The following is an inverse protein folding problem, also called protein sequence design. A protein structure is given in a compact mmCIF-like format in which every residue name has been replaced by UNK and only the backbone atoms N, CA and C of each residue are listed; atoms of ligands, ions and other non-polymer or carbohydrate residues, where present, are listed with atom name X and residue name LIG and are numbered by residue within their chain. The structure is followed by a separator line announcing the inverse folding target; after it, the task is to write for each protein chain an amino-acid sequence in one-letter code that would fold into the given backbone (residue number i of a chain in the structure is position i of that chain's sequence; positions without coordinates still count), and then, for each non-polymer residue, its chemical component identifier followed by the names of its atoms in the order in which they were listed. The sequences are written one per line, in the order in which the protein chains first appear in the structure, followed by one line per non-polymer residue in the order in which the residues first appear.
data_IF_526447407066
#
_entry.id   IF_526447407066
#
_cell.length_a   1.000
_cell.length_b   1.000
_cell.length_c   1.000
_cell.angle_alpha   90.00
_cell.angle_beta   90.00
_cell.angle_gamma   90.00
#
_symmetry.space_group_name_H-M   'P 1'
#
loop_
_entity.id
_entity.type
_entity.pdbx_description
1 polymer ?
#
# COMPACT_ATOMS: atom_id res chain seq x y z
N UNK A 1 -12.71 -34.13 -16.32
CA UNK A 1 -13.19 -32.51 -16.16
C UNK A 1 -12.62 -32.51 -17.56
N UNK A 2 -13.11 -30.92 -17.99
CA UNK A 2 -12.99 -30.63 -19.66
C UNK A 2 -12.01 -29.53 -19.25
N UNK A 3 -11.02 -28.78 -19.62
CA UNK A 3 -10.18 -27.68 -19.89
C UNK A 3 -10.10 -26.99 -20.48
N UNK A 4 -10.28 -25.95 -21.04
CA UNK A 4 -10.10 -25.15 -22.55
C UNK A 4 -9.35 -23.70 -22.09
N UNK A 5 -8.03 -23.81 -22.98
CA UNK A 5 -7.04 -22.95 -22.48
C UNK A 5 -6.86 -21.88 -23.56
N UNK A 6 -6.75 -20.82 -23.16
CA UNK A 6 -6.67 -19.50 -24.23
C UNK A 6 -5.60 -18.75 -23.70
N UNK A 7 -5.03 -18.98 -24.71
CA UNK A 7 -3.35 -17.69 -24.85
C UNK A 7 -3.79 -16.54 -24.41
N UNK A 8 -3.10 -15.43 -23.74
CA UNK A 8 -3.09 -14.35 -23.53
C UNK A 8 -3.20 -13.62 -24.78
N UNK A 9 -4.16 -12.67 -25.07
CA UNK A 9 -4.33 -11.90 -26.45
C UNK A 9 -4.68 -12.47 -27.34
N UNK A 10 -5.29 -14.28 -27.31
CA UNK A 10 -5.87 -14.69 -28.16
C UNK A 10 -7.78 -14.68 -28.26
N UNK A 11 -8.58 -14.48 -29.27
CA UNK A 11 -10.21 -14.42 -29.18
C UNK A 11 -10.47 -15.80 -28.70
N UNK A 12 -11.81 -16.09 -28.21
CA UNK A 12 -12.22 -17.04 -27.95
C UNK A 12 -12.98 -17.70 -29.07
N UNK A 13 -13.24 -17.03 -30.18
CA UNK A 13 -13.64 -17.50 -31.38
C UNK A 13 -12.71 -18.41 -32.07
N UNK A 14 -11.61 -18.19 -31.85
CA UNK A 14 -10.37 -19.15 -32.43
C UNK A 14 -9.89 -20.05 -31.87
N UNK A 15 -11.07 -20.38 -30.72
CA UNK A 15 -10.42 -21.97 -30.29
C UNK A 15 -11.50 -22.69 -30.22
N UNK A 16 -11.70 -23.96 -30.89
CA UNK A 16 -12.41 -25.20 -31.06
C UNK A 16 -12.94 -25.27 -29.05
N UNK A 17 -14.04 -24.54 -29.21
CA UNK A 17 -14.81 -24.79 -27.53
C UNK A 17 -15.94 -26.39 -27.69
N UNK A 18 -16.31 -26.46 -29.18
CA UNK A 18 -17.29 -27.25 -29.73
C UNK A 18 -16.38 -28.93 -29.28
N UNK A 19 -15.22 -29.03 -29.49
CA UNK A 19 -14.59 -30.19 -29.90
C UNK A 19 -14.24 -31.07 -28.06
N UNK A 20 -13.93 -29.41 -27.03
CA UNK A 20 -14.10 -29.83 -26.19
C UNK A 20 -15.20 -30.37 -25.22
N UNK A 21 -16.10 -29.85 -25.67
CA UNK A 21 -17.43 -30.50 -24.88
C UNK A 21 -17.68 -32.03 -24.75
N UNK A 22 -17.98 -32.70 -24.20
CA UNK A 22 -18.18 -33.84 -23.82
C UNK A 22 -19.55 -34.45 -24.93
N UNK A 23 -19.11 -35.69 -25.39
CA UNK A 23 -19.81 -36.67 -26.64
C UNK A 23 -20.99 -36.99 -26.63
N UNK A 24 -21.31 -36.51 -25.16
CA UNK A 24 -22.89 -37.48 -25.14
C UNK A 24 -23.67 -36.25 -24.96
N UNK A 25 -23.38 -34.91 -25.32
CA UNK A 25 -24.01 -33.70 -25.74
C UNK A 25 -24.55 -33.99 -26.94
N UNK A 26 -26.15 -33.51 -27.07
CA UNK A 26 -26.86 -34.10 -28.60
C UNK A 26 -26.01 -32.18 -29.42
N UNK A 27 -26.24 -32.72 -30.34
CA UNK A 27 -26.17 -30.87 -30.91
C UNK A 27 -26.62 -29.75 -30.93
N UNK A 28 -27.72 -30.03 -30.28
CA UNK A 28 -28.65 -28.48 -29.99
C UNK A 28 -28.02 -28.01 -28.45
N UNK A 29 -27.82 -28.99 -27.43
CA UNK A 29 -26.91 -28.44 -26.41
C UNK A 29 -25.52 -28.00 -26.65
N UNK A 30 -25.10 -28.99 -27.54
CA UNK A 30 -23.33 -28.65 -28.04
C UNK A 30 -23.54 -27.09 -28.49
N UNK A 31 -24.28 -26.57 -29.34
CA UNK A 31 -24.22 -25.33 -30.09
C UNK A 31 -24.74 -24.64 -29.00
N UNK A 32 -25.31 -24.38 -27.84
CA UNK A 32 -26.28 -23.77 -26.77
C UNK A 32 -24.86 -23.76 -25.94
N UNK A 33 -23.94 -24.56 -25.42
CA UNK A 33 -22.75 -24.04 -24.39
C UNK A 33 -21.89 -23.93 -25.63
N UNK A 34 -21.36 -23.68 -26.72
CA UNK A 34 -20.43 -23.22 -27.10
C UNK A 34 -20.90 -21.38 -27.38
N UNK A 35 -22.46 -21.31 -27.60
CA UNK A 35 -22.39 -19.85 -27.14
C UNK A 35 -22.53 -19.12 -25.55
N UNK A 36 -23.01 -20.11 -25.09
CA UNK A 36 -22.84 -19.70 -23.83
C UNK A 36 -21.33 -19.80 -22.99
N UNK A 37 -20.23 -20.22 -23.18
CA UNK A 37 -18.73 -20.35 -23.04
C UNK A 37 -17.99 -18.94 -23.75
N UNK A 38 -18.41 -18.99 -24.95
CA UNK A 38 -18.14 -17.79 -25.63
C UNK A 38 -18.70 -16.16 -25.17
N UNK A 39 -19.52 -16.19 -24.81
CA UNK A 39 -20.69 -15.07 -24.24
C UNK A 39 -19.80 -14.95 -22.44
N UNK A 40 -19.65 -15.65 -21.89
CA UNK A 40 -19.17 -16.11 -20.53
C UNK A 40 -17.91 -15.32 -20.43
N UNK A 41 -16.70 -16.38 -22.13
CA UNK A 41 -15.78 -15.33 -21.67
C UNK A 41 -15.46 -13.96 -21.78
N UNK A 42 -16.11 -13.79 -23.19
CA UNK A 42 -16.21 -12.02 -23.40
C UNK A 42 -16.81 -11.22 -21.88
N UNK A 43 -17.60 -12.10 -21.42
CA UNK A 43 -18.45 -11.17 -20.12
C UNK A 43 -17.34 -11.08 -18.92
N UNK A 44 -16.20 -11.92 -18.70
CA UNK A 44 -15.15 -12.56 -18.16
C UNK A 44 -14.29 -11.17 -18.32
N UNK A 45 -13.78 -11.23 -19.79
CA UNK A 45 -12.88 -10.43 -19.71
C UNK A 45 -13.18 -9.07 -20.17
N UNK A 46 -14.60 -8.47 -20.51
CA UNK A 46 -14.65 -7.11 -20.67
C UNK A 46 -14.75 -6.40 -19.40
N UNK A 47 -15.13 -7.44 -18.41
CA UNK A 47 -15.20 -7.14 -16.93
C UNK A 47 -13.92 -6.88 -16.00
N UNK A 48 -12.91 -7.41 -16.06
CA UNK A 48 -11.54 -7.40 -15.79
C UNK A 48 -11.88 -8.98 -14.74
N UNK A 49 -12.59 -9.62 -15.03
CA UNK A 49 -12.64 -10.85 -13.67
C UNK A 49 -11.42 -11.72 -13.40
N UNK A 50 -10.93 -11.66 -12.44
CA UNK A 50 -10.00 -12.91 -12.37
C UNK A 50 -9.95 -13.84 -11.94
N UNK A 51 -11.73 -14.31 -11.33
CA UNK A 51 -12.02 -15.13 -11.02
C UNK A 51 -13.13 -15.06 -11.44
N UNK A 52 -13.95 -16.34 -11.73
CA UNK A 52 -15.32 -16.57 -12.16
C UNK A 52 -15.63 -17.98 -12.05
N UNK A 53 -16.62 -18.39 -10.88
CA UNK A 53 -16.88 -19.56 -10.83
C UNK A 53 -18.52 -19.77 -10.59
N UNK A 54 -19.04 -20.56 -11.37
CA UNK A 54 -20.73 -21.18 -11.31
C UNK A 54 -20.46 -22.06 -10.53
N UNK A 55 -21.18 -22.55 -9.29
CA UNK A 55 -21.15 -24.00 -8.56
C UNK A 55 -22.55 -23.71 -7.75
N UNK A 56 -23.46 -24.59 -7.56
CA UNK A 56 -23.87 -25.49 -9.44
C UNK A 56 -24.54 -23.98 -10.03
N UNK A 57 -24.64 -24.77 -11.28
CA UNK A 57 -25.00 -24.04 -12.36
C UNK A 57 -26.32 -24.81 -13.32
N UNK A 58 -27.71 -24.06 -13.20
CA UNK A 58 -28.31 -24.21 -13.34
C UNK A 58 -28.82 -24.27 -15.25
N UNK A 59 -29.60 -25.25 -16.18
CA UNK A 59 -30.14 -25.62 -17.33
C UNK A 59 -31.59 -25.64 -17.46
N UNK A 60 -32.23 -24.31 -17.21
CA UNK A 60 -33.69 -24.58 -17.42
C UNK A 60 -34.16 -24.17 -18.70
N UNK A 61 -34.52 -24.90 -19.70
CA UNK A 61 -34.39 -24.41 -21.22
C UNK A 61 -33.42 -24.00 -21.88
N UNK A 62 -33.61 -23.06 -22.99
CA UNK A 62 -32.55 -22.33 -23.03
C UNK A 62 -31.81 -21.01 -22.47
N UNK A 63 -32.11 -21.09 -20.93
CA UNK A 63 -31.92 -20.56 -20.38
C UNK A 63 -30.23 -21.14 -19.15
N UNK A 64 -29.02 -20.17 -19.01
CA UNK A 64 -28.79 -20.58 -17.68
C UNK A 64 -28.64 -19.94 -16.42
N UNK A 65 -28.97 -20.37 -15.52
CA UNK A 65 -29.31 -19.73 -14.60
C UNK A 65 -28.01 -20.13 -13.65
N UNK A 66 -26.90 -19.62 -12.70
CA UNK A 66 -26.24 -19.66 -12.35
C UNK A 66 -26.97 -19.56 -10.63
N UNK A 67 -26.64 -20.42 -9.46
CA UNK A 67 -27.47 -20.84 -8.60
C UNK A 67 -26.35 -20.08 -7.48
N UNK A 68 -25.44 -20.54 -7.60
CA UNK A 68 -24.12 -19.50 -6.60
C UNK A 68 -23.01 -19.29 -7.12
N UNK A 69 -22.61 -17.97 -7.23
CA UNK A 69 -21.46 -17.40 -8.10
C UNK A 69 -20.22 -16.99 -6.88
N UNK A 70 -19.17 -17.55 -7.03
CA UNK A 70 -17.99 -16.76 -7.11
C UNK A 70 -17.16 -16.03 -7.76
N UNK A 71 -17.13 -14.59 -7.01
CA UNK A 71 -16.18 -14.25 -8.64
C UNK A 71 -15.04 -13.29 -7.70
N UNK A 72 -13.90 -12.79 -8.16
CA UNK A 72 -12.86 -11.37 -8.30
C UNK A 72 -12.71 -11.17 -9.21
N UNK A 73 -12.54 -9.39 -8.83
CA UNK A 73 -12.35 -8.43 -9.85
C UNK A 73 -10.91 -8.26 -9.76
N UNK A 74 -10.21 -7.14 -10.86
CA UNK A 74 -9.34 -6.81 -10.44
C UNK A 74 -9.66 -4.87 -10.63
N UNK A 75 -9.30 -5.11 -8.85
CA UNK A 75 -9.66 -3.57 -8.82
C UNK A 75 -8.60 -2.39 -9.34
N UNK A 76 -7.62 -3.35 -9.81
CA UNK A 76 -6.67 -2.21 -10.67
C UNK A 76 -7.41 -1.72 -11.58
N UNK A 77 -8.02 -2.45 -12.15
CA UNK A 77 -9.22 -2.01 -13.48
C UNK A 77 -10.22 -1.15 -13.36
N UNK A 78 -10.50 -0.57 -12.22
CA UNK A 78 -11.39 0.24 -11.59
C UNK A 78 -11.52 1.66 -12.85
N UNK A 79 -10.57 2.16 -13.08
CA UNK A 79 -10.48 3.28 -13.70
C UNK A 79 -11.28 2.98 -15.19
N UNK A 80 -10.85 1.66 -15.58
CA UNK A 80 -11.42 1.12 -17.28
C UNK A 80 -13.15 0.62 -16.78
N UNK A 81 -13.04 -0.05 -16.12
CA UNK A 81 -14.56 -0.76 -15.60
C UNK A 81 -15.61 -0.42 -14.67
N UNK A 82 -14.83 0.65 -14.06
CA UNK A 82 -15.80 1.10 -12.52
C UNK A 82 -17.43 1.17 -13.12
N UNK A 83 -17.57 2.24 -14.61
CA UNK A 83 -18.87 2.81 -14.92
C UNK A 83 -19.83 1.08 -15.22
N UNK A 84 -18.70 -0.13 -15.47
CA UNK A 84 -19.53 -1.17 -16.24
C UNK A 84 -20.07 -1.98 -14.95
N UNK A 85 -19.05 -1.42 -13.59
CA UNK A 85 -19.16 -2.86 -12.20
C UNK A 85 -20.52 -1.89 -11.24
N UNK A 86 -21.29 -0.97 -12.09
CA UNK A 86 -22.78 0.18 -11.32
C UNK A 86 -22.35 0.23 -10.04
N UNK A 87 -20.97 0.74 -9.52
CA UNK A 87 -20.80 1.12 -8.30
C UNK A 87 -20.44 -0.34 -7.28
N UNK A 88 -19.59 -1.06 -7.42
CA UNK A 88 -19.22 -2.00 -6.79
C UNK A 88 -18.22 -1.74 -5.73
N UNK A 89 -18.62 -1.52 -4.53
CA UNK A 89 -17.08 -1.32 -3.34
C UNK A 89 -16.36 -2.64 -2.86
N UNK A 90 -15.14 -2.39 -3.23
CA UNK A 90 -14.46 -3.21 -2.22
C UNK A 90 -13.97 -3.27 -1.49
N UNK A 91 -14.33 -4.25 -0.40
CA UNK A 91 -13.82 -4.43 0.85
C UNK A 91 -12.42 -4.16 1.04
N UNK A 92 -12.47 -3.50 2.50
CA UNK A 92 -10.85 -2.98 2.76
C UNK A 92 -9.23 -4.27 2.43
N UNK A 93 -8.73 -3.86 2.65
CA UNK A 93 -7.67 -5.22 2.57
C UNK A 93 -7.31 -5.92 3.65
N UNK A 94 -7.90 -5.68 4.67
CA UNK A 94 -7.84 -6.43 6.40
C UNK A 94 -8.85 -6.52 6.49
N UNK A 95 -9.77 -6.17 5.88
CA UNK A 95 -11.36 -6.43 6.49
C UNK A 95 -11.79 -5.83 7.96
N UNK A 96 -11.01 -4.33 7.99
CA UNK A 96 -11.71 -3.42 8.67
C UNK A 96 -12.02 -1.80 7.55
N UNK A 97 -12.32 -1.37 8.48
CA UNK A 97 -12.59 -0.20 8.37
C UNK A 97 -11.18 1.02 8.01
N UNK A 98 -11.25 1.43 6.91
CA UNK A 98 -10.11 2.68 7.19
C UNK A 98 -10.13 3.86 8.46
N UNK A 99 -9.06 4.02 9.34
CA UNK A 99 -9.47 5.31 9.92
C UNK A 99 -9.23 6.72 8.99
N UNK A 100 -10.13 7.84 9.79
CA UNK A 100 -9.83 8.81 8.86
C UNK A 100 -8.47 9.65 8.44
N UNK A 101 -7.60 9.07 9.34
CA UNK A 101 -6.28 9.33 8.70
C UNK A 101 -5.82 8.65 7.51
N UNK A 102 -5.92 7.32 7.64
CA UNK A 102 -5.67 6.76 6.38
C UNK A 102 -6.67 7.07 4.95
N UNK A 103 -7.69 7.49 5.33
CA UNK A 103 -8.84 8.03 4.23
C UNK A 103 -8.06 9.13 3.58
N UNK A 104 -7.95 9.73 5.00
CA UNK A 104 -6.73 11.49 4.28
C UNK A 104 -5.68 11.52 3.37
N UNK A 105 -4.93 10.24 3.96
CA UNK A 105 -3.56 9.82 2.89
C UNK A 105 -4.38 9.09 1.43
N UNK A 106 -5.71 8.57 1.55
CA UNK A 106 -5.67 8.26 0.30
C UNK A 106 -6.42 9.17 -1.11
N UNK A 107 -6.87 10.04 -0.07
CA UNK A 107 -7.38 10.97 -0.84
C UNK A 107 -6.21 11.92 -0.99
N UNK A 108 -4.85 12.48 -0.72
CA UNK A 108 -3.88 12.77 -0.76
C UNK A 108 -3.43 12.27 -1.94
N UNK A 109 -3.44 11.00 -1.87
CA UNK A 109 -2.44 9.94 -3.05
C UNK A 109 -3.12 10.34 -4.66
N UNK A 110 -4.88 10.25 -4.12
CA UNK A 110 -5.48 10.46 -5.60
C UNK A 110 -5.16 11.77 -6.56
N UNK A 111 -4.34 12.66 -5.59
CA UNK A 111 -4.39 14.30 -5.88
C UNK A 111 -3.05 14.66 -6.64
N UNK A 112 -2.14 13.70 -6.47
CA UNK A 112 -0.61 13.97 -6.60
C UNK A 112 -0.27 13.00 -7.71
N UNK A 113 0.58 12.99 -8.65
CA UNK A 113 1.49 12.33 -9.20
C UNK A 113 2.12 11.38 -8.56
N UNK A 114 2.71 11.60 -7.61
CA UNK A 114 3.25 10.20 -6.53
C UNK A 114 2.95 9.26 -5.19
N UNK A 115 3.41 8.71 -4.55
CA UNK A 115 2.55 7.50 -4.06
C UNK A 115 2.68 8.21 -2.83
N UNK A 116 1.46 7.49 -2.02
CA UNK A 116 1.27 8.21 -0.35
C UNK A 116 0.44 6.72 0.29
N UNK A 117 0.78 6.58 1.05
CA UNK A 117 0.44 5.12 1.23
C UNK A 117 0.33 5.41 2.90
N UNK A 118 -0.63 4.88 3.64
CA UNK A 118 -0.74 4.64 5.24
C UNK A 118 -1.53 3.61 5.58
N UNK A 119 -0.90 2.72 6.65
CA UNK A 119 -1.99 1.24 7.28
C UNK A 119 -1.37 1.86 8.32
N UNK A 120 -2.15 2.22 9.67
CA UNK A 120 -2.30 1.62 10.82
C UNK A 120 -2.69 0.66 10.98
N UNK A 121 -1.67 0.11 11.26
CA UNK A 121 -1.19 -1.87 12.27
C UNK A 121 -1.62 -1.67 14.02
N UNK A 122 -0.61 -0.76 14.67
CA UNK A 122 -1.04 -0.90 15.97
C UNK A 122 -1.01 0.86 16.61
N UNK A 123 -2.07 1.37 16.80
CA UNK A 123 -2.37 3.00 17.06
C UNK A 123 -1.78 2.87 18.34
N UNK A 124 -1.75 2.33 19.21
CA UNK A 124 -0.63 2.42 20.78
C UNK A 124 0.70 1.95 20.21
N UNK A 125 1.23 1.68 19.23
CA UNK A 125 2.49 1.20 18.99
C UNK A 125 3.58 2.11 19.35
N UNK A 126 4.69 2.05 19.79
CA UNK A 126 6.12 2.68 19.95
C UNK A 126 6.97 3.16 18.90
N UNK A 127 7.10 2.61 18.25
CA UNK A 127 7.63 2.59 17.14
C UNK A 127 6.89 2.85 15.61
N UNK A 128 7.21 3.29 15.06
CA UNK A 128 6.25 4.59 13.85
C UNK A 128 7.35 5.01 12.54
N UNK A 129 6.82 4.76 11.44
CA UNK A 129 7.87 4.78 10.37
C UNK A 129 7.18 5.98 9.27
N UNK A 130 8.32 6.67 8.50
CA UNK A 130 7.73 7.43 7.75
C UNK A 130 9.02 7.44 6.30
N UNK A 131 8.40 5.74 5.72
CA UNK A 131 9.42 5.48 5.10
C UNK A 131 9.55 5.95 2.96
N UNK A 132 10.87 6.35 2.56
CA UNK A 132 10.37 6.76 1.19
C UNK A 132 10.83 5.64 0.67
N UNK A 133 9.88 5.16 -0.34
CA UNK A 133 9.64 3.67 -1.43
C UNK A 133 9.28 2.74 -0.59
N UNK A 134 8.30 2.37 -1.18
CA UNK A 134 7.75 0.89 -0.96
C UNK A 134 8.53 -0.42 -0.63
N UNK A 135 9.53 -0.54 -1.65
CA UNK A 135 10.65 -1.50 -1.24
C UNK A 135 11.02 -1.45 0.08
N UNK A 136 11.90 -0.26 0.23
CA UNK A 136 12.03 0.62 1.05
C UNK A 136 11.10 0.20 2.83
N UNK A 137 9.86 0.67 2.58
CA UNK A 137 9.16 0.35 3.91
C UNK A 137 8.92 -0.88 3.84
N UNK A 138 8.99 -1.61 2.94
CA UNK A 138 8.98 -3.75 3.24
C UNK A 138 10.28 -3.92 4.06
N UNK A 139 10.87 -3.53 3.78
CA UNK A 139 12.43 -3.67 4.38
C UNK A 139 12.54 -3.52 6.19
N UNK A 140 11.76 -2.00 5.70
CA UNK A 140 12.28 -1.33 7.38
C UNK A 140 11.25 -2.35 8.23
N UNK A 141 9.78 -2.31 7.94
CA UNK A 141 9.05 -2.91 8.66
C UNK A 141 9.19 -4.42 9.07
N UNK A 142 9.80 -4.93 7.95
CA UNK A 142 10.17 -6.38 8.12
C UNK A 142 11.44 -6.59 9.20
N UNK A 143 12.26 -5.77 8.86
CA UNK A 143 13.88 -5.62 9.73
C UNK A 143 13.20 -5.53 11.21
N UNK A 144 12.13 -4.10 11.57
CA UNK A 144 11.51 -4.44 12.86
C UNK A 144 10.53 -5.27 13.56
N UNK A 145 10.02 -6.23 12.35
CA UNK A 145 9.66 -7.55 12.97
C UNK A 145 10.79 -8.33 13.56
N UNK A 146 11.80 -8.45 12.51
CA UNK A 146 12.62 -9.97 12.68
C UNK A 146 13.09 -9.42 13.96
N UNK A 147 13.79 -8.12 14.74
CA UNK A 147 14.31 -7.73 15.65
C UNK A 147 13.30 -7.91 16.89
N UNK A 148 12.22 -8.61 16.55
CA UNK A 148 11.12 -8.67 17.98
C UNK A 148 10.10 -7.79 18.35
N UNK A 149 10.35 -6.74 17.19
CA UNK A 149 9.85 -5.51 17.70
C UNK A 149 8.11 -5.47 16.90
N UNK A 150 7.62 -6.35 16.73
CA UNK A 150 6.38 -6.24 15.62
C UNK A 150 5.22 -5.90 16.39
N UNK A 151 5.08 -6.25 17.16
CA UNK A 151 3.98 -5.61 19.00
C UNK A 151 4.04 -4.10 19.02
N UNK A 152 5.74 -3.79 18.75
CA UNK A 152 5.55 -2.49 18.59
C UNK A 152 5.43 -1.48 17.66
N UNK A 153 5.53 -2.07 16.48
CA UNK A 153 5.24 -1.65 15.18
C UNK A 153 3.49 -0.73 14.78
N UNK A 154 3.82 0.36 14.89
CA UNK A 154 2.77 1.53 14.74
C UNK A 154 1.90 1.10 13.29
N UNK A 155 2.67 1.52 12.64
CA UNK A 155 2.24 2.02 10.89
C UNK A 155 3.30 1.39 10.16
N UNK A 156 2.92 0.72 9.02
CA UNK A 156 3.33 0.61 7.58
C UNK A 156 2.67 1.73 6.49
N UNK A 157 3.98 2.24 5.94
CA UNK A 157 3.54 3.27 4.66
C UNK A 157 4.56 3.49 4.14
N UNK A 158 4.30 4.66 2.94
CA UNK A 158 4.97 4.85 2.15
C UNK A 158 5.39 6.56 1.86
N UNK A 159 6.17 7.30 1.46
CA UNK A 159 6.12 8.33 0.40
C UNK A 159 7.10 8.12 -0.52
N UNK A 160 6.60 8.44 -2.09
CA UNK A 160 7.45 8.00 -3.08
C UNK A 160 7.11 8.64 -4.04
N UNK A 161 8.34 8.76 -5.29
CA UNK A 161 7.82 9.59 -6.84
C UNK A 161 8.00 10.74 -6.82
N UNK A 162 8.41 11.42 -5.67
CA UNK A 162 9.09 12.64 -5.45
C UNK A 162 7.84 13.49 -5.36
N UNK A 163 7.26 13.41 -4.28
CA UNK A 163 6.14 14.40 -3.50
C UNK A 163 6.19 16.12 -3.47
N UNK A 164 5.94 16.89 -3.75
CA UNK A 164 6.42 17.91 -2.99
C UNK A 164 6.73 18.38 -1.73
N UNK A 165 6.93 19.62 -1.53
CA UNK A 165 7.23 19.59 0.03
C UNK A 165 6.10 19.88 0.55
N UNK A 166 5.05 19.94 0.00
CA UNK A 166 3.60 20.50 1.20
C UNK A 166 2.65 19.06 0.85
N UNK A 167 2.81 17.84 -0.02
CA UNK A 167 2.67 16.96 0.27
C UNK A 167 3.46 16.27 1.10
N UNK A 168 4.52 15.83 1.07
CA UNK A 168 5.58 15.55 2.37
C UNK A 168 5.49 16.22 3.29
N UNK A 169 4.84 17.38 3.72
CA UNK A 169 4.90 18.18 5.12
C UNK A 169 2.52 17.65 5.34
N UNK A 170 1.82 17.60 4.51
CA UNK A 170 0.93 16.87 5.00
C UNK A 170 0.75 15.30 5.68
N UNK A 171 2.08 14.74 4.73
CA UNK A 171 1.74 13.28 5.12
C UNK A 171 2.51 13.30 6.62
N UNK A 172 3.47 13.60 6.80
CA UNK A 172 4.33 13.88 7.44
C UNK A 172 3.54 14.34 9.20
N UNK A 173 2.60 15.63 8.82
CA UNK A 173 1.82 15.90 9.81
C UNK A 173 0.97 15.01 10.35
N UNK A 174 0.56 14.24 9.41
CA UNK A 174 -0.55 13.48 9.59
C UNK A 174 0.01 11.95 10.72
N UNK A 175 1.24 11.42 10.46
CA UNK A 175 2.35 10.58 10.93
C UNK A 175 1.85 11.14 12.40
N UNK A 176 2.47 12.52 12.66
CA UNK A 176 3.16 12.99 13.69
C UNK A 176 1.90 13.16 14.71
N UNK A 177 0.50 13.44 13.95
CA UNK A 177 -0.36 13.68 15.05
C UNK A 177 -1.10 12.32 15.97
N UNK A 178 -0.74 11.26 14.86
CA UNK A 178 -0.97 9.39 15.37
C UNK A 178 0.02 9.49 16.55
N UNK A 179 1.24 9.85 15.62
CA UNK A 179 2.65 9.51 16.70
C UNK A 179 2.60 10.52 18.27
N UNK A 180 2.03 11.04 18.27
CA UNK A 180 2.03 12.31 19.73
C UNK A 180 0.71 11.87 20.36
N UNK A 181 -0.06 11.53 19.72
CA UNK A 181 -1.58 11.58 20.59
C UNK A 181 -1.57 10.60 22.13
N UNK A 182 -0.67 9.51 22.24
CA UNK A 182 -0.92 9.14 23.93
C UNK A 182 0.69 8.82 23.58
N UNK A 183 1.37 8.74 25.55
CA UNK A 183 2.59 8.50 25.57
C UNK A 183 2.69 7.07 25.47
N UNK A 184 4.16 6.22 25.43
CA UNK A 184 4.13 4.75 26.18
C UNK A 184 3.50 4.68 27.43
N UNK A 185 2.46 3.65 27.70
CA UNK A 185 2.19 3.75 28.90
C UNK A 185 3.65 3.02 30.31
N UNK A 186 4.52 2.87 29.24
CA UNK A 186 5.63 2.61 30.54
C UNK A 186 6.36 3.50 30.79
N UNK A 187 6.33 4.74 30.05
CA UNK A 187 7.09 5.46 30.07
C UNK A 187 8.66 5.67 28.92
N UNK A 188 8.70 4.72 28.26
CA UNK A 188 9.87 4.72 27.52
C UNK A 188 9.89 5.84 26.29
N UNK A 189 10.77 6.10 25.62
CA UNK A 189 10.76 7.11 24.17
C UNK A 189 9.86 6.58 23.06
N UNK A 190 8.77 6.86 22.51
CA UNK A 190 8.68 7.04 21.49
C UNK A 190 9.47 7.00 20.67
N UNK A 191 9.32 5.86 19.63
CA UNK A 191 10.60 6.09 18.25
C UNK A 191 10.12 6.33 16.84
N UNK A 192 10.39 7.31 16.20
CA UNK A 192 10.03 8.18 14.81
C UNK A 192 11.51 7.78 13.99
N UNK A 193 11.18 6.62 12.56
CA UNK A 193 12.04 6.33 12.13
C UNK A 193 11.60 6.75 10.54
N UNK A 194 12.83 7.72 10.20
CA UNK A 194 12.34 8.30 8.50
C UNK A 194 13.50 7.86 7.47
N UNK A 195 12.74 6.93 7.08
CA UNK A 195 13.79 5.99 6.77
C UNK A 195 13.68 5.67 5.01
N UNK A 196 14.74 5.23 4.20
CA UNK A 196 14.58 5.06 3.02
C UNK A 196 15.35 4.63 2.16
N UNK A 197 15.47 3.84 0.93
CA UNK A 197 16.91 3.48 0.17
C UNK A 197 17.89 4.98 -0.13
N UNK A 198 18.58 4.37 -1.31
CA UNK A 198 19.09 5.90 -2.22
C UNK A 198 18.34 6.02 -3.61
N UNK A 199 17.32 7.17 -3.34
CA UNK A 199 16.35 7.55 -4.16
C UNK A 199 17.18 8.06 -5.42
N UNK A 200 16.61 7.70 -6.78
CA UNK A 200 16.81 7.86 -8.18
C UNK A 200 16.42 9.07 -8.54
N UNK A 201 15.48 9.53 -8.42
CA UNK A 201 14.84 10.81 -8.62
C UNK A 201 14.36 11.75 -7.99
N UNK A 202 13.87 11.39 -6.91
CA UNK A 202 13.41 12.21 -5.48
C UNK A 202 14.14 13.30 -5.21
N UNK A 203 13.90 14.29 -5.17
CA UNK A 203 14.76 15.23 -4.12
C UNK A 203 14.57 15.08 -3.25
N UNK A 204 15.20 14.56 -2.30
CA UNK A 204 15.64 14.10 -0.78
C UNK A 204 15.75 15.93 -0.15
N UNK A 205 16.30 17.01 -0.54
CA UNK A 205 16.34 18.10 0.59
C UNK A 205 14.45 18.90 0.19
N UNK A 206 14.24 18.76 -1.08
CA UNK A 206 12.62 19.00 -0.62
C UNK A 206 11.63 18.39 -0.22
N UNK A 207 11.74 16.98 -0.21
CA UNK A 207 10.82 16.11 0.47
C UNK A 207 11.14 16.39 2.40
N UNK A 208 12.44 16.35 2.57
CA UNK A 208 12.93 16.51 4.03
C UNK A 208 12.84 17.91 4.58
N UNK A 209 12.21 19.26 3.95
CA UNK A 209 11.52 20.30 3.94
C UNK A 209 10.81 20.26 4.73
N UNK A 210 9.47 19.49 4.02
CA UNK A 210 8.03 19.05 4.31
C UNK A 210 8.27 18.60 5.72
N UNK A 211 9.38 17.52 5.90
CA UNK A 211 9.21 16.94 7.12
C UNK A 211 9.50 17.58 8.43
N UNK A 212 10.99 18.59 8.38
CA UNK A 212 11.55 19.89 9.38
C UNK A 212 10.37 20.87 9.64
N UNK A 213 9.28 20.94 8.35
CA UNK A 213 8.38 22.06 8.72
C UNK A 213 7.42 21.40 9.80
N UNK A 214 6.91 20.03 9.55
CA UNK A 214 5.61 19.32 10.13
C UNK A 214 6.32 18.91 11.95
N UNK A 215 7.97 18.77 11.60
CA UNK A 215 8.92 18.67 13.27
C UNK A 215 8.78 19.50 13.89
N UNK A 216 8.85 20.93 13.24
CA UNK A 216 8.88 22.30 14.08
C UNK A 216 7.68 22.65 14.86
N UNK A 217 6.26 22.05 13.94
CA UNK A 217 5.11 22.45 14.49
C UNK A 217 5.13 22.04 15.49
N UNK A 218 5.29 20.42 15.35
CA UNK A 218 5.53 19.38 16.55
C UNK A 218 5.89 19.45 17.62
N UNK A 219 6.53 20.25 18.00
CA UNK A 219 7.90 20.27 18.72
C UNK A 219 7.10 20.13 20.05
N UNK A 220 6.31 20.63 20.47
CA UNK A 220 5.93 20.41 22.05
C UNK A 220 5.34 18.99 22.43
N UNK A 221 4.15 18.58 21.14
CA UNK A 221 4.18 17.33 21.39
C UNK A 221 4.92 16.37 21.36
N UNK A 222 6.04 16.72 20.53
CA UNK A 222 7.19 15.19 20.43
C UNK A 222 7.99 15.37 21.58
N UNK A 223 8.46 16.56 22.60
CA UNK A 223 8.80 16.28 23.96
C UNK A 223 8.07 15.98 24.60
N UNK A 224 6.84 15.59 24.96
CA UNK A 224 5.66 15.59 25.73
C UNK A 224 5.50 14.02 25.93
N UNK A 225 5.71 13.07 24.40
CA UNK A 225 5.84 11.63 24.19
C UNK A 225 6.97 11.21 24.67
N UNK A 226 8.37 12.27 24.90
CA UNK A 226 9.53 11.74 24.67
C UNK A 226 9.94 11.14 23.60
N UNK A 227 9.67 11.91 22.56
CA UNK A 227 10.08 11.23 21.16
C UNK A 227 12.05 11.00 21.03
N UNK A 228 12.31 10.10 20.19
CA UNK A 228 13.43 9.76 19.31
C UNK A 228 13.11 9.71 17.98
N UNK A 229 13.84 10.56 17.00
CA UNK A 229 14.01 10.82 15.86
C UNK A 229 15.21 9.82 15.06
N UNK A 230 15.39 8.96 14.44
CA UNK A 230 15.92 8.42 13.75
C UNK A 230 15.73 8.12 12.27
N UNK A 231 17.06 9.49 11.51
CA UNK A 231 16.55 9.24 9.92
C UNK A 231 18.11 8.60 9.19
N UNK A 232 17.59 8.02 8.20
CA UNK A 232 18.82 7.97 7.11
C UNK A 232 18.31 7.83 5.56
N UNK A 233 19.04 8.10 5.14
CA UNK A 233 18.43 8.94 3.45
C UNK A 233 19.35 8.96 2.96
N UNK A 234 19.53 8.86 1.52
CA UNK A 234 20.63 9.15 0.48
C UNK A 234 19.45 9.34 -1.13
N UNK A 235 19.91 10.13 -2.22
CA UNK A 235 19.46 10.38 -3.29
C UNK A 235 20.09 11.62 -3.43
N UNK A 236 19.43 12.30 -4.98
CA UNK A 236 19.18 13.92 -5.15
C UNK A 236 19.14 14.89 -3.56
N UNK A 237 19.87 15.91 -3.95
CA UNK A 237 20.24 16.46 -3.18
C UNK A 237 20.15 16.00 -1.50
N UNK A 238 20.63 14.95 -1.09
CA UNK A 238 20.47 14.37 0.14
C UNK A 238 21.69 15.18 1.15
N UNK A 239 22.48 15.69 1.08
CA UNK A 239 23.64 16.33 2.01
C UNK A 239 22.68 17.73 2.73
N UNK A 240 22.44 18.87 1.75
CA UNK A 240 21.55 19.72 1.76
C UNK A 240 19.77 19.09 2.85
N UNK A 241 19.48 18.15 2.68
CA UNK A 241 18.37 18.01 3.32
C UNK A 241 18.44 17.27 4.42
N UNK A 242 20.25 16.13 4.95
CA UNK A 242 20.19 16.03 5.87
C UNK A 242 20.26 16.80 6.87
N UNK A 243 21.44 17.71 6.29
CA UNK A 243 21.85 19.22 7.07
C UNK A 243 20.83 19.81 7.34
N UNK A 244 19.56 20.38 7.00
CA UNK A 244 18.32 21.01 7.21
C UNK A 244 18.11 19.92 8.32
N UNK A 245 17.96 18.22 8.44
CA UNK A 245 17.80 17.65 9.49
C UNK A 245 18.62 17.74 10.74
N UNK A 246 19.90 17.58 10.76
CA UNK A 246 21.17 18.06 11.49
C UNK A 246 20.75 19.26 12.43
N UNK A 247 20.78 20.44 11.70
CA UNK A 247 20.19 21.49 12.20
C UNK A 247 18.81 22.00 12.53
N UNK A 248 17.79 21.32 12.64
CA UNK A 248 16.95 21.26 13.36
C UNK A 248 16.95 20.26 14.86
N UNK A 249 17.65 19.22 15.01
CA UNK A 249 18.15 18.45 16.01
C UNK A 249 18.53 19.61 17.12
N UNK A 250 19.40 20.72 16.60
CA UNK A 250 20.22 21.36 17.79
C UNK A 250 18.88 22.12 18.59
N UNK A 251 17.77 22.73 18.16
CA UNK A 251 16.53 23.51 18.26
C UNK A 251 15.29 23.03 18.48
N UNK A 252 15.15 21.54 18.26
CA UNK A 252 13.98 20.71 18.29
C UNK A 252 13.46 20.83 19.70
N UNK A 253 14.14 20.21 20.39
CA UNK A 253 15.00 19.60 21.82
C UNK A 253 14.51 18.42 22.41
N UNK A 254 14.10 17.20 20.97
CA UNK A 254 14.58 16.03 20.82
C UNK A 254 14.92 15.70 20.34
N UNK A 255 15.71 14.45 20.93
CA UNK A 255 17.02 13.72 19.86
C UNK A 255 16.47 13.60 18.66
N UNK A 256 17.66 13.91 17.42
CA UNK A 256 17.61 13.38 16.29
C UNK A 256 18.68 12.44 15.48
N UNK A 257 18.62 11.49 15.34
CA UNK A 257 19.76 10.79 14.78
C UNK A 257 19.47 10.93 13.20
N UNK A 258 21.02 10.98 12.48
CA UNK A 258 20.88 11.94 11.16
C UNK A 258 22.03 11.01 10.44
N UNK A 259 21.88 10.12 9.37
CA UNK A 259 23.09 9.16 8.38
C UNK A 259 22.41 9.45 6.69
N UNK A 260 23.64 9.50 6.13
CA UNK A 260 23.16 9.62 5.17
C UNK A 260 23.44 7.90 4.34
N UNK A 261 23.92 7.90 2.71
CA UNK A 261 24.00 6.74 2.53
C UNK A 261 25.04 5.44 2.79
N UNK A 262 26.28 6.07 3.42
CA UNK A 262 26.88 5.50 3.70
C UNK A 262 26.53 4.57 4.94
N UNK A 263 25.63 4.54 5.55
CA UNK A 263 25.02 3.73 6.63
C UNK A 263 24.20 2.76 5.70
N UNK A 264 24.76 1.57 5.97
CA UNK A 264 23.48 0.22 5.59
C UNK A 264 21.69 0.54 5.95
N UNK A 265 20.86 0.43 5.31
CA UNK A 265 19.73 0.75 5.26
C UNK A 265 18.83 0.21 6.81
N UNK A 266 19.00 -0.68 7.03
CA UNK A 266 18.32 -1.41 7.74
C UNK A 266 19.46 -1.14 9.23
N UNK A 267 20.63 -1.05 9.64
CA UNK A 267 21.39 -0.62 10.75
C UNK A 267 20.60 0.32 11.62
N UNK A 268 20.00 1.61 10.86
CA UNK A 268 19.53 2.61 11.95
C UNK A 268 18.01 1.92 12.43
N UNK A 269 17.61 0.93 11.94
CA UNK A 269 16.68 0.22 13.10
C UNK A 269 16.93 -0.57 14.21
N UNK A 270 17.79 -1.10 13.82
CA UNK A 270 19.28 -1.71 15.16
C UNK A 270 19.60 -0.23 15.84
N UNK A 271 19.83 0.85 15.52
CA UNK A 271 20.37 1.50 16.51
C UNK A 271 19.05 2.14 17.18
N UNK A 272 17.93 2.16 16.69
CA UNK A 272 16.65 3.10 16.90
C UNK A 272 15.99 2.09 18.23
N UNK A 273 16.48 0.90 18.74
CA UNK A 273 15.66 -0.22 18.83
C UNK A 273 16.37 -0.87 19.67
N UNK A 274 17.94 -1.10 19.80
CA UNK A 274 18.47 -2.09 20.42
C UNK A 274 19.87 -1.08 21.39
N UNK A 275 19.83 0.16 20.66
CA UNK A 275 21.37 0.67 21.12
C UNK A 275 20.62 1.80 22.35
N UNK A 276 20.64 1.39 23.58
CA UNK A 276 20.64 2.64 24.73
C UNK A 276 21.01 3.84 24.47
#
# INVERSE_FOLDING_TARGET
MVSIHLPVGASIEDVDVAGKLPSSLSSQERSFFVTFIRGLYRFYSDLCFTFLEFNPLAVIGNKVVPLDTKARLDDTASFECGKKWCGVTFPPPFGREPSPEEIYIKELDSGTGASLKLTILNPKGRVWTMNAGGGASVVYTDTICDLGYAHELANYGEYSGNPSTEFTYKYAKTILDLFTREKDPQGRPKILIVGGGIANFTDVASTLTGVVQALTEYRDKLKAVNARIYLRRGGPNWEEGLRRMRDLGKTLGVPIEVHGPEMHMTRIVSKALEER
#
